data_IF_586484158682
#
_entry.id   IF_586484158682
#
_cell.length_a   1.000
_cell.length_b   1.000
_cell.length_c   1.000
_cell.angle_alpha   90.00
_cell.angle_beta   90.00
_cell.angle_gamma   90.00
#
_symmetry.space_group_name_H-M   'P 1'
#
loop_
_entity.id
_entity.type
_entity.pdbx_description
1 polymer ?
#
# COMPACT_ATOMS: atom_id res chain seq x y z
N UNK A 1 1.14 -7.02 -10.13
CA UNK A 1 1.70 -6.21 -9.53
C UNK A 1 1.79 -4.78 -10.39
N UNK A 2 2.00 -4.99 -11.70
CA UNK A 2 1.85 -3.84 -12.53
C UNK A 2 1.27 -3.06 -12.38
N UNK A 3 -0.28 -2.89 -12.12
CA UNK A 3 -1.11 -2.16 -11.54
C UNK A 3 0.00 -0.94 -10.72
N UNK A 4 0.16 -1.50 -9.44
CA UNK A 4 0.99 -0.62 -7.98
C UNK A 4 1.99 0.49 -8.70
N UNK A 5 2.80 -0.28 -9.82
CA UNK A 5 4.05 0.44 -10.67
C UNK A 5 3.43 1.36 -11.59
N UNK A 6 2.58 1.13 -12.20
CA UNK A 6 1.95 2.26 -12.97
C UNK A 6 1.15 3.26 -12.27
N UNK A 7 0.75 2.84 -10.96
CA UNK A 7 0.02 4.34 -10.56
C UNK A 7 0.97 4.89 -9.92
N UNK A 8 2.31 4.46 -9.48
CA UNK A 8 3.23 5.18 -8.53
C UNK A 8 4.12 6.23 -9.36
N UNK A 9 3.72 5.30 -11.32
CA UNK A 9 4.69 6.57 -11.76
C UNK A 9 3.94 7.65 -12.41
N UNK A 10 2.38 7.63 -12.48
CA UNK A 10 1.72 8.09 -13.28
C UNK A 10 1.17 9.18 -11.82
N UNK A 11 0.99 8.93 -10.57
CA UNK A 11 0.75 9.59 -9.65
C UNK A 11 1.58 10.14 -9.08
N UNK A 12 3.45 10.20 -9.05
CA UNK A 12 4.46 10.66 -8.57
C UNK A 12 5.15 10.87 -9.22
N UNK A 13 5.53 10.01 -10.58
CA UNK A 13 6.67 10.17 -11.18
C UNK A 13 7.66 9.54 -11.05
N UNK A 14 7.76 8.46 -10.14
CA UNK A 14 8.51 7.76 -9.59
C UNK A 14 8.37 6.49 -9.99
N UNK A 15 9.64 5.53 -10.64
CA UNK A 15 9.39 3.70 -10.91
C UNK A 15 9.78 3.26 -9.59
N UNK A 16 9.09 2.26 -9.19
CA UNK A 16 9.21 1.70 -8.28
C UNK A 16 9.37 0.38 -7.99
N UNK A 17 9.54 -0.58 -7.70
CA UNK A 17 9.69 -2.08 -7.25
C UNK A 17 8.76 -2.60 -5.99
N UNK A 18 7.56 -3.17 -5.70
CA UNK A 18 6.87 -3.24 -4.71
C UNK A 18 7.93 -4.92 -3.96
N UNK A 19 8.40 -4.70 -2.92
CA UNK A 19 8.98 -5.49 -1.89
C UNK A 19 7.41 -6.39 -1.38
N UNK A 20 6.74 -5.62 -0.67
CA UNK A 20 5.68 -6.41 0.34
C UNK A 20 4.81 -6.00 0.07
N UNK A 21 3.61 -6.86 0.36
CA UNK A 21 2.55 -6.74 0.82
C UNK A 21 2.07 -6.41 2.41
N UNK A 22 1.75 -5.10 2.67
CA UNK A 22 1.62 -5.01 3.95
C UNK A 22 0.25 -5.46 4.28
N UNK A 23 -0.83 -4.84 3.78
CA UNK A 23 -2.28 -5.13 4.66
C UNK A 23 -3.17 -5.64 3.11
N UNK A 24 -4.14 -6.34 3.27
CA UNK A 24 -5.15 -6.21 2.36
C UNK A 24 -6.25 -5.96 3.16
N UNK A 25 -7.17 -4.82 2.75
CA UNK A 25 -8.22 -4.57 3.37
C UNK A 25 -10.16 -4.87 2.50
N UNK A 26 -10.88 -5.40 3.08
CA UNK A 26 -11.81 -5.95 2.19
C UNK A 26 -13.14 -5.09 2.96
N UNK A 27 -14.18 -4.21 2.32
CA UNK A 27 -15.22 -3.74 2.46
C UNK A 27 -15.92 -3.99 1.67
N UNK A 28 -17.27 -5.08 2.17
CA UNK A 28 -18.25 -5.41 1.79
C UNK A 28 -18.11 -6.24 0.78
N UNK A 29 -18.67 -6.97 -0.16
CA UNK A 29 -18.49 -7.60 -1.21
C UNK A 29 -17.73 -7.35 -2.25
N UNK A 30 -17.19 -6.48 -2.52
CA UNK A 30 -16.85 -5.86 -3.80
C UNK A 30 -15.59 -5.00 -3.92
N UNK A 31 -15.25 -4.21 -2.66
CA UNK A 31 -13.98 -3.57 -2.81
C UNK A 31 -12.81 -4.44 -2.09
N UNK A 32 -11.94 -4.43 -2.48
CA UNK A 32 -10.15 -4.70 -1.77
C UNK A 32 -9.27 -3.70 -2.47
N UNK A 33 -8.48 -3.59 -1.22
CA UNK A 33 -7.09 -2.40 -1.14
C UNK A 33 -5.84 -3.26 -1.14
N UNK A 34 -5.47 -3.22 -1.48
CA UNK A 34 -3.97 -4.28 -1.41
C UNK A 34 -2.80 -3.03 -1.18
N UNK A 35 -2.18 -2.87 0.13
CA UNK A 35 -1.33 -1.77 0.30
C UNK A 35 -0.02 -2.59 0.20
N UNK A 36 0.99 -2.21 -0.47
CA UNK A 36 2.43 -2.38 -0.85
C UNK A 36 3.10 -1.38 -0.33
N UNK A 37 4.36 -2.72 -0.05
CA UNK A 37 5.94 -1.51 0.30
C UNK A 37 6.50 -1.62 -1.04
N UNK A 38 6.79 -0.31 -1.58
CA UNK A 38 7.44 -0.32 -2.74
C UNK A 38 9.04 0.48 -2.60
N UNK A 39 10.14 0.10 -2.91
CA UNK A 39 11.25 0.74 -3.27
C UNK A 39 11.42 1.43 -4.38
N UNK A 40 11.55 2.43 -4.69
CA UNK A 40 12.15 3.60 -5.32
C UNK A 40 13.37 3.30 -6.02
N UNK A 41 13.28 2.47 -7.07
CA UNK A 41 14.28 2.32 -8.10
C UNK A 41 14.96 3.72 -9.14
N UNK A 42 13.55 4.66 -9.61
CA UNK A 42 14.27 5.48 -10.48
C UNK A 42 13.54 6.13 -10.54
N UNK A 43 13.34 7.47 -11.63
CA UNK A 43 12.87 8.75 -11.59
C UNK A 43 12.82 9.91 -11.03
N UNK A 44 11.91 10.89 -11.02
CA UNK A 44 12.07 12.23 -10.37
C UNK A 44 10.67 12.65 -9.68
N UNK A 45 10.41 13.28 -8.68
CA UNK A 45 9.34 13.85 -8.05
C UNK A 45 8.59 14.82 -8.81
N UNK A 46 7.45 14.39 -9.01
CA UNK A 46 6.44 14.88 -10.41
C UNK A 46 5.49 16.44 -8.91
N UNK A 47 5.98 17.62 -9.71
CA UNK A 47 6.26 18.95 -9.48
C UNK A 47 4.63 19.31 -10.09
N UNK A 48 4.42 19.25 -11.68
CA UNK A 48 4.25 19.31 -12.97
C UNK A 48 2.42 18.71 -11.85
N UNK A 49 1.58 19.13 -12.30
CA UNK A 49 0.16 18.63 -12.30
C UNK A 49 -0.53 18.93 -13.40
N UNK A 50 -1.16 17.45 -13.93
CA UNK A 50 -2.23 17.14 -14.22
C UNK A 50 -3.18 16.58 -14.35
N UNK A 51 -4.22 15.38 -14.98
CA UNK A 51 -5.38 14.97 -14.32
C UNK A 51 -4.91 14.00 -13.72
N UNK A 52 -3.69 13.44 -13.21
CA UNK A 52 -3.47 12.10 -12.73
C UNK A 52 -3.81 12.70 -11.00
N UNK A 53 -2.56 13.72 -10.88
CA UNK A 53 -2.36 14.37 -9.83
C UNK A 53 -1.73 15.97 -9.98
N UNK A 54 -1.71 16.49 -8.74
CA UNK A 54 -1.20 18.31 -8.64
C UNK A 54 0.04 18.09 -8.96
N UNK A 55 0.85 16.69 -8.09
CA UNK A 55 2.73 16.80 -7.77
C UNK A 55 2.77 15.42 -6.86
N UNK A 56 3.70 15.47 -6.48
CA UNK A 56 3.91 14.51 -5.27
C UNK A 56 5.13 15.17 -4.27
N UNK A 57 4.75 14.57 -3.13
CA UNK A 57 5.79 14.88 -2.14
C UNK A 57 6.31 14.19 -0.90
N UNK A 58 7.41 14.18 -0.52
CA UNK A 58 7.68 13.62 1.07
C UNK A 58 7.75 14.18 2.31
N UNK A 59 6.73 13.78 3.20
CA UNK A 59 6.30 14.45 4.48
C UNK A 59 6.48 13.16 5.44
N UNK A 60 7.55 13.89 6.56
CA UNK A 60 7.67 12.74 7.93
C UNK A 60 6.50 12.38 8.36
N UNK A 61 6.84 10.91 9.09
CA UNK A 61 5.68 10.23 9.59
C UNK A 61 4.71 10.72 10.47
N UNK A 62 5.98 11.32 11.43
CA UNK A 62 5.35 12.52 12.63
C UNK A 62 4.55 13.10 12.17
N UNK A 63 4.66 13.83 11.13
CA UNK A 63 3.96 15.03 10.29
C UNK A 63 2.26 14.50 10.20
N UNK A 64 2.38 13.10 9.42
CA UNK A 64 1.45 13.11 8.77
C UNK A 64 0.94 12.61 10.09
N UNK A 65 0.80 11.77 11.05
CA UNK A 65 -0.06 10.73 12.48
C UNK A 65 -0.32 12.29 12.83
N UNK A 66 0.40 12.96 13.32
CA UNK A 66 0.04 14.42 14.13
C UNK A 66 -1.30 15.30 13.17
N UNK A 67 -1.54 14.70 11.54
CA UNK A 67 -2.55 15.44 11.08
C UNK A 67 -2.24 16.86 10.44
N UNK A 68 -1.04 17.00 10.53
CA UNK A 68 -0.25 18.44 10.33
C UNK A 68 -0.77 18.50 8.89
N UNK A 69 -0.94 17.76 7.94
CA UNK A 69 -1.38 17.58 6.72
C UNK A 69 -2.75 17.69 6.69
N UNK A 70 -3.11 18.19 5.12
CA UNK A 70 -4.76 18.20 4.61
C UNK A 70 -4.77 17.07 4.37
N UNK A 71 -5.48 15.95 4.73
CA UNK A 71 -5.54 14.47 3.98
C UNK A 71 -6.96 14.48 3.65
N UNK A 72 -7.19 13.83 2.21
CA UNK A 72 -8.28 13.72 1.51
C UNK A 72 -8.89 13.08 2.74
N UNK A 73 -8.84 11.52 3.29
CA UNK A 73 -9.28 10.68 4.03
C UNK A 73 -7.87 10.21 5.22
N UNK A 74 -8.97 10.22 6.30
CA UNK A 74 -8.09 9.49 7.90
C UNK A 74 -7.91 8.40 7.54
N UNK A 75 -8.64 7.40 6.76
CA UNK A 75 -8.13 5.92 6.41
C UNK A 75 -6.93 5.54 5.79
N UNK A 76 -6.04 6.13 5.11
CA UNK A 76 -4.69 6.27 5.27
C UNK A 76 -3.76 6.26 6.61
N UNK A 77 -4.29 6.96 7.43
CA UNK A 77 -3.11 6.91 8.62
C UNK A 77 -3.33 5.22 9.17
N UNK A 78 -4.31 4.32 9.09
CA UNK A 78 -4.12 3.18 9.55
C UNK A 78 -3.32 2.04 8.80
N UNK A 79 -3.04 2.66 7.26
CA UNK A 79 -1.97 2.06 6.62
C UNK A 79 -0.37 2.37 7.15
N UNK A 80 -0.42 3.83 7.09
CA UNK A 80 1.27 4.20 7.78
C UNK A 80 1.57 3.51 9.51
N UNK A 81 0.40 3.79 10.26
CA UNK A 81 0.61 2.58 11.06
C UNK A 81 0.66 1.07 11.18
N UNK A 82 -0.13 0.23 10.22
CA UNK A 82 0.53 -1.13 9.79
C UNK A 82 1.87 -0.62 9.30
N UNK A 83 1.76 0.09 8.59
CA UNK A 83 3.50 -0.01 7.77
C UNK A 83 4.50 0.24 8.79
N UNK A 84 3.96 0.64 9.51
CA UNK A 84 5.44 1.26 10.59
C UNK A 84 5.65 0.28 11.99
N UNK A 85 4.59 -0.21 12.13
CA UNK A 85 4.18 -1.52 13.17
C UNK A 85 4.94 -2.71 12.56
N UNK A 86 4.89 -3.36 11.04
CA UNK A 86 5.09 -4.69 10.39
C UNK A 86 6.39 -3.81 10.37
N UNK A 87 7.23 -2.53 10.12
CA UNK A 87 8.94 -2.34 9.25
C UNK A 87 9.38 -2.57 11.21
N UNK A 88 8.76 -2.20 12.47
CA UNK A 88 9.91 -2.55 13.42
C UNK A 88 9.53 -3.80 13.52
N UNK A 89 8.43 -4.51 13.55
CA UNK A 89 8.29 -5.98 14.07
C UNK A 89 9.57 -6.85 12.80
N UNK A 90 9.39 -6.37 11.56
CA UNK A 90 10.57 -7.32 10.73
C UNK A 90 12.03 -7.05 10.74
N UNK A 91 12.45 -5.55 11.60
CA UNK A 91 13.62 -5.39 12.29
C UNK A 91 13.99 -5.63 13.77
N UNK A 92 13.02 -6.27 14.32
CA UNK A 92 13.44 -7.37 15.72
C UNK A 92 13.09 -8.75 15.19
N UNK A 93 12.84 -9.05 14.00
CA UNK A 93 12.81 -10.64 14.12
C UNK A 93 12.89 -10.79 12.70
N UNK A 94 14.26 -9.91 11.96
CA UNK A 94 14.96 -10.40 11.02
C UNK A 94 15.15 -11.93 10.53
N UNK A 95 14.90 -11.92 9.69
CA UNK A 95 15.11 -13.43 8.84
C UNK A 95 13.91 -14.54 9.36
N UNK A 96 13.02 -14.30 10.42
CA UNK A 96 11.87 -14.96 10.77
C UNK A 96 9.94 -14.92 9.58
N UNK A 97 10.51 -13.74 9.12
CA UNK A 97 9.15 -13.35 8.96
C UNK A 97 9.39 -12.90 6.89
N UNK A 98 8.91 -14.42 6.93
CA UNK A 98 8.84 -14.27 4.96
C UNK A 98 8.33 -13.14 4.03
N UNK A 99 8.73 -12.30 3.13
CA UNK A 99 8.76 -11.52 2.72
C UNK A 99 7.18 -12.31 1.69
N UNK A 100 6.44 -11.59 1.61
CA UNK A 100 5.46 -12.19 0.45
C UNK A 100 4.53 -11.28 -0.75
N UNK A 101 4.40 -11.68 -1.70
CA UNK A 101 4.16 -10.61 -2.83
C UNK A 101 3.11 -11.62 -2.94
N UNK A 102 1.68 -10.91 -3.83
CA UNK A 102 0.71 -11.89 -4.51
C UNK A 102 1.79 -12.32 -5.48
N UNK A 103 1.46 -13.45 -6.49
CA UNK A 103 1.75 -14.34 -7.73
C UNK A 103 0.62 -14.21 -8.69
N UNK A 104 0.91 -13.60 -9.91
CA UNK A 104 -0.45 -14.35 -10.73
C UNK A 104 -0.15 -15.47 -11.03
N UNK A 105 -0.20 -16.51 -9.77
CA UNK A 105 0.16 -18.16 -10.55
C UNK A 105 -1.01 -18.65 -9.84
N UNK A 106 -2.01 -19.66 -10.45
CA UNK A 106 -2.90 -20.17 -9.26
C UNK A 106 -1.88 -20.96 -8.56
N UNK A 107 -1.94 -21.27 -6.95
CA UNK A 107 -0.63 -22.32 -6.27
C UNK A 107 -1.86 -23.58 -5.73
N UNK A 108 -1.45 -24.60 -6.38
CA UNK A 108 -2.87 -25.69 -5.51
C UNK A 108 -2.26 -25.86 -3.76
N UNK A 109 -3.52 -25.73 -3.63
CA UNK A 109 -3.51 -26.36 -1.61
C UNK A 109 -3.76 -24.43 -1.34
N UNK A 110 -3.25 -23.55 -1.94
CA UNK A 110 -3.56 -22.19 -0.83
C UNK A 110 -4.79 -21.12 -1.74
N UNK A 111 -5.85 -21.78 -0.88
CA UNK A 111 -7.33 -20.68 -0.99
C UNK A 111 -7.12 -20.05 -0.22
N UNK A 112 -7.62 -18.80 -0.44
CA UNK A 112 -7.97 -17.12 0.05
C UNK A 112 -9.15 -17.58 -0.44
N UNK A 113 -10.27 -18.06 0.75
CA UNK A 113 -11.64 -17.75 0.95
C UNK A 113 -12.09 -16.53 0.79
N UNK A 114 -13.18 -15.47 0.42
CA UNK A 114 -13.51 -14.43 1.14
C UNK A 114 -15.28 -14.69 1.16
N UNK A 115 -15.48 -15.56 2.20
CA UNK A 115 -16.67 -15.13 2.15
C UNK A 115 -17.52 -14.35 3.14
N UNK A 116 -18.49 -13.18 2.33
CA UNK A 116 -18.90 -12.06 2.51
C UNK A 116 -20.13 -12.64 2.87
N UNK A 117 -20.71 -12.65 4.27
CA UNK A 117 -22.32 -12.38 4.97
C UNK A 117 -22.94 -11.71 4.62
N UNK A 118 -24.00 -11.49 3.87
CA UNK A 118 -25.20 -10.52 3.93
C UNK A 118 -26.04 -10.73 4.77
N UNK A 119 -25.95 -10.37 6.00
CA UNK A 119 -27.22 -10.30 6.99
C UNK A 119 -28.00 -9.69 7.13
N UNK A 120 -29.22 -9.86 6.89
CA UNK A 120 -30.23 -9.09 6.81
C UNK A 120 -31.04 -8.96 8.12
N UNK A 121 -31.33 -7.95 8.34
CA UNK A 121 -32.09 -7.62 9.94
C UNK A 121 -33.37 -7.57 9.05
#
# INVERSE_FOLDING_TARGET
MEGVVREVLEETGYKCEPEELLSVQVQGSGWYRFSFYCNIIDGERKVIADNESLGANWFPIDEVKAKKLDLRSSDFLKIVEEAEEYRQKRNQFVNKLSQFLPIPISTDGLFIEFAILRTVK
#
